data_IF_959175531119
#
_entry.id   IF_959175531119
#
_cell.length_a   1.000
_cell.length_b   1.000
_cell.length_c   1.000
_cell.angle_alpha   90.00
_cell.angle_beta   90.00
_cell.angle_gamma   90.00
#
_symmetry.space_group_name_H-M   'P 1'
#
loop_
_entity.id
_entity.type
_entity.pdbx_description
1 polymer ?
#
# COMPACT_ATOMS: atom_id res chain seq x y z
N UNK A 1 -3.09 -26.67 -2.36
CA UNK A 1 -1.72 -26.84 -2.26
C UNK A 1 -1.00 -26.74 -0.85
N UNK A 2 -0.54 -27.64 -0.18
CA UNK A 2 -0.59 -27.91 0.75
C UNK A 2 0.39 -26.98 1.76
N UNK A 3 1.02 -25.58 0.78
CA UNK A 3 1.65 -24.28 1.29
C UNK A 3 0.46 -23.26 1.67
N UNK A 4 -0.63 -22.84 0.76
CA UNK A 4 -1.17 -22.15 0.57
C UNK A 4 -1.63 -21.73 1.81
N UNK A 5 -2.41 -22.70 2.73
CA UNK A 5 -2.87 -21.86 4.63
C UNK A 5 -1.77 -21.42 5.10
N UNK A 6 -0.78 -21.82 5.44
CA UNK A 6 0.26 -21.44 5.58
C UNK A 6 0.80 -20.16 5.33
N UNK A 7 0.76 -19.71 3.33
CA UNK A 7 1.19 -17.91 3.70
C UNK A 7 0.13 -17.68 3.86
N UNK A 8 -1.38 -17.80 3.44
CA UNK A 8 -2.64 -17.00 4.24
C UNK A 8 -2.65 -16.58 5.44
N UNK A 9 -2.04 -17.49 6.42
CA UNK A 9 -2.15 -17.18 7.98
C UNK A 9 -0.59 -16.00 8.12
N UNK A 10 0.23 -16.74 7.50
CA UNK A 10 1.79 -16.05 7.77
C UNK A 10 1.01 -14.22 7.35
N UNK A 11 0.58 -14.45 6.53
CA UNK A 11 -0.27 -12.86 5.81
C UNK A 11 -0.91 -12.02 6.76
N UNK A 12 -1.97 -12.74 7.29
CA UNK A 12 -3.06 -12.37 8.26
C UNK A 12 -1.83 -11.97 9.33
N UNK A 13 -1.10 -12.75 9.77
CA UNK A 13 -0.19 -12.46 10.82
C UNK A 13 0.84 -11.06 10.57
N UNK A 14 1.19 -10.82 9.38
CA UNK A 14 1.82 -9.40 8.73
C UNK A 14 1.13 -8.77 8.58
N UNK A 15 -0.26 -8.50 8.30
CA UNK A 15 -1.24 -7.43 8.52
C UNK A 15 -1.61 -6.70 9.68
N UNK A 16 -1.50 -7.53 10.96
CA UNK A 16 -1.24 -6.99 12.56
C UNK A 16 -0.35 -6.89 12.94
N UNK A 17 0.93 -7.78 12.53
CA UNK A 17 2.54 -7.11 13.26
C UNK A 17 3.39 -6.13 12.78
N UNK A 18 2.66 -6.08 10.99
CA UNK A 18 3.03 -5.12 10.11
C UNK A 18 5.22 -5.63 9.88
N UNK A 19 5.94 -4.46 9.62
CA UNK A 19 7.03 -4.60 9.29
C UNK A 19 7.95 -3.62 10.28
N UNK A 20 7.66 -3.39 11.27
CA UNK A 20 8.02 -2.05 12.52
C UNK A 20 9.39 -2.99 12.93
N UNK A 21 10.33 -2.91 13.15
CA UNK A 21 11.43 -3.34 13.49
C UNK A 21 11.69 -4.36 15.03
N UNK A 22 10.93 -3.06 15.84
CA UNK A 22 10.82 -3.36 16.90
C UNK A 22 9.44 -4.67 17.57
N UNK A 23 8.62 -4.60 16.82
CA UNK A 23 6.95 -5.67 16.51
C UNK A 23 7.63 -6.42 16.01
N UNK A 24 8.27 -6.73 14.66
CA UNK A 24 8.66 -7.96 14.32
C UNK A 24 9.55 -8.61 15.50
N UNK A 25 10.71 -7.66 15.83
CA UNK A 25 11.34 -8.98 16.60
C UNK A 25 10.48 -9.27 18.31
N UNK A 26 9.74 -8.54 18.74
CA UNK A 26 9.03 -9.20 19.65
C UNK A 26 8.19 -9.90 19.35
N UNK A 27 7.34 -10.45 18.22
CA UNK A 27 6.22 -11.45 17.94
C UNK A 27 7.33 -12.50 17.55
N UNK A 28 8.42 -12.34 16.85
CA UNK A 28 9.39 -13.33 17.00
C UNK A 28 10.01 -14.28 17.85
N UNK A 29 9.94 -13.68 19.00
CA UNK A 29 10.52 -14.54 20.32
C UNK A 29 9.25 -14.66 20.76
N UNK A 30 8.00 -14.26 21.25
CA UNK A 30 6.95 -14.64 21.80
C UNK A 30 5.63 -15.15 21.44
N UNK A 31 5.38 -14.68 20.17
CA UNK A 31 4.12 -15.09 19.15
C UNK A 31 3.27 -13.96 19.62
N UNK A 32 2.96 -13.05 21.32
CA UNK A 32 2.01 -11.99 21.67
C UNK A 32 1.75 -10.71 20.84
N UNK A 33 0.21 -10.94 20.68
CA UNK A 33 -0.29 -10.24 19.91
C UNK A 33 -0.31 -8.85 20.59
N UNK A 34 -0.51 -9.06 22.14
CA UNK A 34 -0.83 -7.88 22.71
C UNK A 34 0.10 -6.77 23.20
N UNK A 35 1.37 -7.47 23.41
CA UNK A 35 2.85 -7.09 23.42
C UNK A 35 2.54 -6.55 22.00
N UNK A 36 2.57 -7.02 20.98
CA UNK A 36 3.30 -6.01 19.69
C UNK A 36 1.99 -5.04 19.63
N UNK A 37 0.65 -5.05 19.60
CA UNK A 37 -0.31 -3.98 20.06
C UNK A 37 0.21 -2.71 21.13
N UNK A 38 0.84 -3.44 22.09
CA UNK A 38 1.64 -2.70 23.13
C UNK A 38 2.93 -1.38 22.41
N UNK A 39 3.69 -2.00 21.87
CA UNK A 39 4.56 -1.35 20.74
C UNK A 39 4.00 -0.67 20.00
N UNK A 40 3.17 -0.93 19.28
CA UNK A 40 2.46 -0.26 17.92
C UNK A 40 2.23 0.90 18.88
N UNK A 41 1.12 1.36 19.98
CA UNK A 41 1.02 2.34 20.11
C UNK A 41 1.91 3.15 20.84
N UNK A 42 2.87 2.91 21.48
CA UNK A 42 4.29 3.46 21.80
C UNK A 42 4.71 4.34 20.57
N UNK A 43 4.98 3.43 19.38
CA UNK A 43 5.45 3.92 18.31
C UNK A 43 4.33 5.24 17.89
N UNK A 44 3.50 4.92 17.49
CA UNK A 44 2.39 5.84 17.25
C UNK A 44 2.40 7.01 18.41
N UNK A 45 2.14 7.08 19.41
CA UNK A 45 2.48 8.07 20.60
C UNK A 45 4.10 8.81 20.45
N UNK A 46 5.14 8.20 20.09
CA UNK A 46 6.76 8.83 20.21
C UNK A 46 6.20 9.22 18.35
N UNK A 47 5.92 9.59 17.71
CA UNK A 47 5.45 9.63 16.56
C UNK A 47 4.33 11.58 16.34
N UNK A 48 3.56 11.12 17.55
CA UNK A 48 2.50 12.15 17.95
C UNK A 48 3.78 13.38 18.77
N UNK A 49 4.50 12.84 19.90
CA UNK A 49 5.21 13.49 20.35
C UNK A 49 6.05 14.17 20.03
N UNK A 50 6.98 13.83 18.80
CA UNK A 50 7.66 14.64 17.75
C UNK A 50 7.28 15.41 17.19
N UNK A 51 6.19 15.16 15.98
CA UNK A 51 4.95 16.53 15.92
C UNK A 51 5.17 17.81 16.58
N UNK A 52 4.94 17.48 17.95
CA UNK A 52 5.43 18.71 18.65
C UNK A 52 6.33 19.29 19.10
N UNK A 53 7.52 18.48 18.77
CA UNK A 53 9.18 19.03 18.85
C UNK A 53 9.68 19.41 17.75
N UNK A 54 9.29 18.66 16.72
CA UNK A 54 10.52 18.89 15.58
C UNK A 54 9.17 19.97 14.35
N UNK A 55 8.11 19.89 14.47
CA UNK A 55 7.41 20.76 13.75
C UNK A 55 6.57 22.30 14.01
N UNK A 56 7.03 23.06 13.00
CA UNK A 56 6.28 24.41 13.42
C UNK A 56 5.70 24.53 14.08
N UNK A 57 5.51 25.07 15.11
CA UNK A 57 4.10 25.13 16.02
C UNK A 57 2.58 25.29 15.58
N UNK A 58 2.66 26.82 14.77
CA UNK A 58 1.36 26.80 13.45
C UNK A 58 0.79 25.36 13.00
N UNK A 59 1.86 24.45 12.51
CA UNK A 59 1.17 23.32 11.85
C UNK A 59 0.48 22.15 12.42
N UNK A 60 1.20 22.40 13.72
CA UNK A 60 1.09 20.92 14.70
C UNK A 60 -0.48 20.58 14.72
N UNK A 61 -1.46 21.28 15.00
CA UNK A 61 -2.88 20.63 14.89
C UNK A 61 -3.34 20.33 13.82
N UNK A 62 -2.78 21.18 12.37
CA UNK A 62 -3.20 20.26 11.08
C UNK A 62 -2.34 18.82 10.88
N UNK A 63 -0.95 19.23 11.19
CA UNK A 63 -0.47 17.36 11.08
C UNK A 63 -1.19 16.30 11.30
N UNK A 64 -1.71 16.51 13.07
CA UNK A 64 -2.94 15.73 14.28
C UNK A 64 -3.92 15.27 13.28
N UNK A 65 -4.66 16.52 12.86
CA UNK A 65 -5.66 16.07 12.37
C UNK A 65 -5.61 15.63 10.99
N UNK A 66 -4.55 15.75 9.88
CA UNK A 66 -4.03 14.89 8.60
C UNK A 66 -4.24 13.34 9.31
N UNK A 67 -3.55 13.12 10.38
CA UNK A 67 -2.86 12.24 10.58
C UNK A 67 -3.93 11.18 10.96
N UNK A 68 -4.64 11.79 11.90
CA UNK A 68 -5.96 10.61 12.33
C UNK A 68 -7.42 10.44 11.25
N UNK A 69 -6.78 11.37 10.34
CA UNK A 69 -7.89 11.51 9.14
C UNK A 69 -7.56 9.99 8.17
N UNK A 70 -6.67 9.33 8.20
CA UNK A 70 -5.64 8.39 7.07
C UNK A 70 -6.76 7.14 7.23
N UNK A 71 -6.94 6.16 8.38
CA UNK A 71 -7.60 5.19 8.51
C UNK A 71 -9.33 5.76 7.69
N UNK A 72 -9.66 6.63 8.31
CA UNK A 72 -11.61 6.97 7.52
C UNK A 72 -11.12 7.27 6.17
N UNK A 73 -10.14 8.09 5.51
CA UNK A 73 -10.05 8.11 4.03
C UNK A 73 -9.94 6.88 3.39
N UNK A 74 -8.69 5.65 4.00
CA UNK A 74 -8.95 4.71 3.03
C UNK A 74 -9.59 3.62 3.47
N UNK A 75 -10.89 3.93 4.12
CA UNK A 75 -11.89 2.73 4.64
C UNK A 75 -12.90 2.98 3.15
N UNK A 76 -12.91 4.46 2.70
CA UNK A 76 -14.19 4.74 1.53
C UNK A 76 -14.01 3.92 0.59
N UNK A 77 -15.19 3.41 0.01
CA UNK A 77 -14.83 2.82 -1.56
C UNK A 77 -13.79 3.68 -2.31
N UNK A 78 -14.07 5.03 -2.34
CA UNK A 78 -13.32 5.65 -3.27
C UNK A 78 -12.43 6.48 -2.14
N UNK A 79 -10.67 5.95 -2.16
CA UNK A 79 -9.90 6.37 -1.59
C UNK A 79 -9.00 7.63 -1.45
N UNK A 80 -9.45 8.16 -2.68
CA UNK A 80 -9.04 9.89 -2.81
C UNK A 80 -9.38 10.50 -1.48
N UNK A 81 -8.17 10.90 -1.23
CA UNK A 81 -8.10 12.03 -0.23
C UNK A 81 -8.83 13.31 -0.09
N UNK A 82 -10.12 13.40 0.69
CA UNK A 82 -10.56 14.77 0.61
C UNK A 82 -10.79 15.54 2.41
N UNK A 83 -10.33 16.82 1.72
CA UNK A 83 -10.10 17.73 3.07
C UNK A 83 -10.79 18.32 3.73
N UNK A 84 -11.87 18.47 3.05
CA UNK A 84 -13.61 18.50 4.02
C UNK A 84 -13.70 17.64 4.72
N UNK A 85 -12.96 16.70 4.66
CA UNK A 85 -14.00 15.34 5.69
C UNK A 85 -13.04 15.60 7.06
N UNK A 86 -11.78 16.09 6.84
CA UNK A 86 -10.43 16.58 8.17
C UNK A 86 -12.00 17.34 9.19
N UNK A 87 -12.17 18.95 8.64
CA UNK A 87 -12.78 19.57 9.27
C UNK A 87 -13.89 20.14 8.07
N UNK A 88 -15.35 20.54 8.54
CA UNK A 88 -16.01 21.34 7.75
C UNK A 88 -15.15 22.88 8.04
N UNK A 89 -15.31 23.24 6.85
CA UNK A 89 -14.18 24.05 5.95
C UNK A 89 -13.28 24.64 5.48
N UNK A 90 -12.64 23.19 5.80
CA UNK A 90 -11.32 23.15 5.27
C UNK A 90 -10.54 23.29 4.15
N UNK A 91 -9.74 24.18 4.12
CA UNK A 91 -8.51 24.61 2.58
C UNK A 91 -7.72 24.05 2.80
N UNK A 92 -7.30 23.59 1.17
CA UNK A 92 -6.32 22.70 0.86
C UNK A 92 -5.04 23.75 1.46
N UNK A 93 -4.67 24.94 0.86
CA UNK A 93 -3.92 25.71 1.21
C UNK A 93 -3.35 25.47 2.54
N UNK A 94 -4.06 25.26 3.58
CA UNK A 94 -4.10 25.10 5.11
C UNK A 94 -2.99 24.06 5.45
N UNK A 95 -3.11 22.68 4.96
CA UNK A 95 -2.82 21.45 5.31
C UNK A 95 -1.47 20.99 4.30
N UNK A 96 -1.04 21.77 3.24
CA UNK A 96 -0.23 21.48 2.32
C UNK A 96 0.89 21.03 3.05
N UNK A 97 1.48 22.40 3.99
CA UNK A 97 2.71 22.25 4.68
C UNK A 97 2.49 21.28 5.58
N UNK A 98 1.46 20.79 6.45
CA UNK A 98 1.42 19.54 7.14
C UNK A 98 1.66 18.27 6.48
N UNK A 99 1.11 18.49 4.89
CA UNK A 99 0.81 16.85 4.43
C UNK A 99 2.85 17.13 4.11
N UNK A 100 3.43 17.88 3.36
CA UNK A 100 4.59 18.03 2.84
C UNK A 100 5.47 17.50 4.11
N UNK A 101 5.49 18.14 5.73
CA UNK A 101 5.75 17.62 6.69
C UNK A 101 6.06 15.91 6.96
N UNK A 102 4.80 15.35 6.88
CA UNK A 102 4.61 13.99 7.00
C UNK A 102 5.41 13.39 5.83
N UNK A 103 5.20 14.21 5.02
CA UNK A 103 5.99 12.99 3.68
C UNK A 103 6.98 12.93 3.74
N UNK A 104 7.75 14.10 4.18
CA UNK A 104 9.56 14.73 4.18
C UNK A 104 10.20 13.79 5.59
N UNK A 105 9.00 13.54 6.76
CA UNK A 105 9.78 12.82 7.59
C UNK A 105 9.78 11.22 7.53
N UNK A 106 8.97 10.64 5.96
CA UNK A 106 8.32 9.31 5.47
C UNK A 106 7.50 8.43 6.38
N UNK A 107 6.68 9.53 6.99
CA UNK A 107 5.69 8.49 8.09
C UNK A 107 4.50 8.26 6.94
N UNK A 108 4.40 8.78 5.91
CA UNK A 108 3.27 8.64 4.83
C UNK A 108 3.69 8.74 3.41
N UNK A 109 2.97 7.58 3.00
CA UNK A 109 2.85 7.31 0.94
C UNK A 109 1.76 8.47 0.02
N UNK A 110 2.21 9.25 -0.56
CA UNK A 110 1.10 9.85 -1.47
C UNK A 110 1.47 9.26 -2.38
N UNK A 111 -0.05 8.56 -2.85
CA UNK A 111 0.20 8.21 -4.11
C UNK A 111 -0.81 9.26 -5.11
N UNK A 112 0.04 9.22 -5.89
CA UNK A 112 -0.56 10.74 -6.93
C UNK A 112 -1.14 10.05 -8.33
N UNK A 113 -2.96 10.49 -8.50
CA UNK A 113 -3.92 10.57 -9.83
C UNK A 113 -2.94 10.85 -10.89
N UNK A 114 -3.17 10.19 -11.65
CA UNK A 114 -2.76 10.06 -13.30
C UNK A 114 -3.67 10.52 -14.06
N UNK A 115 -4.03 11.37 -14.89
CA UNK A 115 -4.67 11.51 -16.17
C UNK A 115 -5.41 10.47 -16.84
N UNK A 116 -3.95 10.53 -17.64
CA UNK A 116 -3.66 9.09 -18.37
C UNK A 116 -2.27 8.37 -18.29
N UNK A 117 -2.55 6.78 -18.42
CA UNK A 117 -2.04 5.95 -18.11
C UNK A 117 -0.63 6.14 -19.33
N UNK A 118 0.42 6.86 -19.92
CA UNK A 118 1.21 7.48 -20.92
C UNK A 118 2.16 7.35 -20.46
N UNK A 119 3.50 7.34 -21.25
CA UNK A 119 4.49 7.41 -20.72
C UNK A 119 5.37 8.78 -21.12
N UNK A 120 6.25 9.94 -20.55
CA UNK A 120 6.61 9.86 -18.56
C UNK A 120 4.96 10.01 -17.77
N UNK A 121 4.60 9.30 -17.20
CA UNK A 121 3.75 9.48 -16.05
C UNK A 121 3.42 10.53 -15.25
N UNK A 122 4.81 11.40 -15.30
CA UNK A 122 5.03 12.05 -14.41
C UNK A 122 4.39 13.49 -14.95
N UNK A 123 4.03 13.32 -16.24
CA UNK A 123 3.49 14.33 -17.24
C UNK A 123 1.75 14.41 -17.02
N UNK A 124 1.42 13.43 -16.73
CA UNK A 124 -0.05 13.44 -16.82
C UNK A 124 -0.80 13.43 -15.22
N UNK A 125 0.26 13.87 -13.78
CA UNK A 125 -0.21 13.93 -13.25
C UNK A 125 -1.56 14.88 -12.07
N UNK A 126 -2.30 14.74 -11.58
CA UNK A 126 -3.32 15.26 -11.37
C UNK A 126 -3.11 16.03 -10.05
N UNK A 127 -2.24 16.78 -9.56
CA UNK A 127 -1.34 17.41 -8.19
C UNK A 127 -3.29 17.55 -7.59
N UNK A 128 -4.12 17.77 -7.53
CA UNK A 128 -5.41 17.65 -6.51
C UNK A 128 -5.84 16.49 -6.34
N UNK A 129 -5.44 15.13 -6.83
CA UNK A 129 -5.99 14.15 -6.54
C UNK A 129 -5.23 13.09 -6.05
N UNK A 130 -5.04 12.32 -4.82
CA UNK A 130 -3.89 11.87 -4.41
C UNK A 130 -4.69 10.91 -3.63
N UNK A 131 -4.44 9.16 -2.77
CA UNK A 131 -5.04 8.67 -2.15
C UNK A 131 -3.39 8.90 -1.15
N UNK A 132 -3.68 8.58 0.47
CA UNK A 132 -2.65 8.57 1.33
C UNK A 132 -2.51 7.30 2.07
N UNK A 133 -1.31 6.76 2.49
CA UNK A 133 -1.21 5.72 2.97
C UNK A 133 0.01 5.71 4.35
N UNK A 134 0.11 4.88 4.94
CA UNK A 134 1.04 4.52 6.03
C UNK A 134 2.42 4.44 5.51
N UNK A 135 3.19 4.36 6.92
CA UNK A 135 4.57 3.65 6.48
C UNK A 135 4.49 2.31 6.51
N UNK A 136 3.46 1.82 7.40
CA UNK A 136 3.44 0.64 7.87
C UNK A 136 2.45 -0.02 8.08
N UNK A 137 1.86 -1.28 7.59
CA UNK A 137 0.22 -2.09 7.58
C UNK A 137 0.13 -1.93 8.74
N UNK A 138 1.22 -2.69 9.96
CA UNK A 138 0.37 -2.99 11.58
C UNK A 138 0.43 -1.85 12.16
N UNK A 139 1.06 -0.38 11.92
CA UNK A 139 1.19 1.32 12.11
C UNK A 139 -0.60 1.14 11.89
N UNK A 140 -1.03 1.07 10.25
CA UNK A 140 -2.67 1.32 9.57
C UNK A 140 -3.21 0.61 10.71
N UNK A 141 -3.15 -0.66 10.69
CA UNK A 141 -4.31 -1.58 11.57
C UNK A 141 -4.43 -1.07 12.98
N UNK A 142 -3.17 -0.50 13.59
CA UNK A 142 -3.24 0.10 15.02
C UNK A 142 -4.14 1.34 15.06
N UNK A 143 -3.90 1.94 13.94
CA UNK A 143 -4.59 3.61 14.11
C UNK A 143 -5.83 3.66 14.14
N UNK A 144 -6.40 2.55 13.16
CA UNK A 144 -7.25 2.14 12.49
C UNK A 144 -8.47 1.29 13.95
N UNK A 145 -7.73 0.72 15.31
CA UNK A 145 -7.91 0.08 16.22
C UNK A 145 -8.93 -1.40 15.79
N UNK A 146 -8.45 -1.79 14.80
CA UNK A 146 -8.16 -3.00 14.66
C UNK A 146 -7.75 -4.26 15.48
N UNK A 147 -8.57 -5.09 16.28
CA UNK A 147 -8.47 -6.01 17.31
C UNK A 147 -7.67 -7.46 16.13
N UNK A 148 -7.06 -8.01 17.07
CA UNK A 148 -6.08 -9.34 16.31
C UNK A 148 -7.25 -10.37 15.77
N UNK A 149 -8.31 -10.11 16.64
CA UNK A 149 -9.38 -11.39 16.40
C UNK A 149 -9.89 -11.17 15.00
N UNK A 150 -10.39 -9.97 14.01
CA UNK A 150 -11.07 -9.21 13.18
C UNK A 150 -9.90 -9.65 12.04
N UNK A 151 -8.67 -9.17 12.52
CA UNK A 151 -7.69 -9.98 11.28
C UNK A 151 -7.33 -10.94 11.08
N UNK A 152 -7.38 -12.01 11.90
CA UNK A 152 -6.74 -13.32 11.86
C UNK A 152 -8.78 -14.25 12.14
N UNK A 153 -9.66 -13.76 11.91
CA UNK A 153 -10.42 -14.94 12.16
C UNK A 153 -12.07 -14.45 11.10
N UNK A 154 -11.37 -13.14 10.33
CA UNK A 154 -12.57 -12.64 9.16
C UNK A 154 -13.62 -12.03 9.89
N UNK A 155 -13.87 -11.10 9.94
CA UNK A 155 -15.39 -10.85 9.79
C UNK A 155 -16.06 -9.71 9.28
N UNK A 156 -17.11 -9.78 9.12
CA UNK A 156 -17.72 -8.68 7.84
C UNK A 156 -17.82 -7.17 8.31
N UNK A 157 -17.33 -6.81 9.38
CA UNK A 157 -17.34 -5.41 9.39
C UNK A 157 -15.26 -5.37 8.90
N UNK A 158 -14.69 -5.77 9.05
CA UNK A 158 -13.27 -6.79 8.02
C UNK A 158 -13.12 -6.49 6.80
N UNK A 159 -14.07 -6.47 5.99
CA UNK A 159 -14.30 -6.67 4.50
C UNK A 159 -13.95 -5.40 3.98
N UNK A 160 -14.45 -4.05 4.04
CA UNK A 160 -14.00 -2.94 3.81
C UNK A 160 -12.69 -2.34 3.56
N UNK A 161 -12.10 -2.61 5.10
CA UNK A 161 -10.95 -2.30 5.82
C UNK A 161 -9.86 -3.23 5.05
N UNK A 162 -9.97 -4.70 4.98
CA UNK A 162 -9.16 -5.35 4.65
C UNK A 162 -8.58 -5.07 3.13
N UNK A 163 -9.59 -4.13 2.18
CA UNK A 163 -8.76 -3.31 0.98
C UNK A 163 -7.68 -2.43 1.51
N UNK A 164 -8.35 -1.35 1.79
CA UNK A 164 -6.91 -0.89 2.74
C UNK A 164 -6.17 -1.53 2.46
N UNK A 165 -5.92 -2.34 3.84
CA UNK A 165 -4.73 -2.89 4.15
C UNK A 165 -4.05 -3.81 3.66
N UNK A 166 -4.53 -4.19 1.87
CA UNK A 166 -4.05 -5.15 1.04
C UNK A 166 -3.62 -3.61 0.41
N UNK A 167 -4.00 -2.95 0.27
CA UNK A 167 -3.57 -1.58 -0.47
C UNK A 167 -2.47 -1.35 -0.18
N UNK A 168 -2.68 -0.97 1.31
CA UNK A 168 -1.36 -0.57 2.04
C UNK A 168 -0.41 -1.39 1.76
N UNK A 169 -0.76 -2.95 1.91
CA UNK A 169 0.64 -3.84 1.99
C UNK A 169 1.45 -3.63 0.82
N UNK A 170 0.34 -4.16 -0.67
CA UNK A 170 0.98 -3.48 -2.06
C UNK A 170 1.98 -2.83 -2.26
N UNK A 171 1.52 -1.30 -1.13
CA UNK A 171 2.30 -0.03 -1.64
C UNK A 171 3.55 -0.27 -0.85
N UNK A 172 3.71 -0.92 0.27
CA UNK A 172 4.86 -1.12 0.89
C UNK A 172 5.80 -1.97 0.36
N UNK A 173 5.49 -2.76 -0.36
CA UNK A 173 6.10 -3.76 -1.63
C UNK A 173 6.66 -2.66 -2.52
N UNK A 174 6.19 -2.09 -3.07
CA UNK A 174 6.65 -0.70 -4.53
C UNK A 174 7.55 -0.10 -3.58
N UNK A 175 7.26 1.05 -2.52
CA UNK A 175 8.16 1.70 -2.37
C UNK A 175 9.19 1.22 -1.67
N UNK A 176 9.68 -0.33 -0.80
CA UNK A 176 11.06 -0.71 -1.12
C UNK A 176 11.76 -0.66 -2.15
N UNK A 177 11.62 -0.52 -3.07
CA UNK A 177 11.95 -0.55 -4.59
C UNK A 177 12.22 1.07 -5.00
N UNK A 178 12.97 1.56 -5.05
CA UNK A 178 13.65 3.06 -5.59
C UNK A 178 13.22 3.29 -7.02
N UNK A 179 13.23 2.34 -7.69
CA UNK A 179 12.78 2.16 -9.42
C UNK A 179 11.50 2.21 -9.51
N UNK A 180 10.15 1.97 -8.70
CA UNK A 180 8.81 2.02 -8.54
C UNK A 180 8.47 2.97 -8.15
N UNK A 181 7.53 3.79 -8.80
CA UNK A 181 7.15 5.38 -8.55
C UNK A 181 5.46 4.62 -8.64
N UNK A 182 4.77 4.98 -7.63
CA UNK A 182 3.37 4.33 -7.90
C UNK A 182 2.36 5.75 -8.16
N UNK A 183 1.56 5.27 -8.70
CA UNK A 183 0.36 5.88 -9.00
C UNK A 183 -0.79 5.67 -9.12
N UNK A 184 -2.19 6.17 -8.97
CA UNK A 184 -3.63 5.36 -9.58
C UNK A 184 -3.91 6.13 -10.59
N UNK A 185 -5.27 5.57 -10.95
CA UNK A 185 -5.57 5.74 -12.40
C UNK A 185 -7.45 5.78 -11.94
N UNK A 186 -8.08 6.71 -12.58
CA UNK A 186 -9.69 6.32 -12.79
C UNK A 186 -9.72 6.62 -13.67
N UNK A 187 -10.76 5.94 -14.66
CA UNK A 187 -11.96 6.86 -15.79
C UNK A 187 -12.27 7.57 -15.56
N UNK A 188 -12.75 8.32 -16.60
CA UNK A 188 -13.01 10.06 -16.61
C UNK A 188 -14.44 10.03 -15.74
N UNK A 189 -15.21 9.07 -16.14
CA UNK A 189 -16.25 8.90 -15.38
C UNK A 189 -16.79 7.89 -14.25
N UNK A 190 -15.49 8.12 -13.61
CA UNK A 190 -15.84 6.93 -12.71
C UNK A 190 -15.91 5.55 -12.80
N UNK A 191 -15.94 4.84 -14.08
CA UNK A 191 -16.88 3.95 -14.45
C UNK A 191 -15.49 2.91 -14.09
N UNK A 192 -14.47 3.04 -13.74
CA UNK A 192 -12.73 1.88 -13.86
C UNK A 192 -12.30 2.87 -12.96
N UNK A 193 -11.47 1.84 -11.99
CA UNK A 193 -10.33 2.85 -10.96
C UNK A 193 -9.04 1.64 -11.15
N UNK A 194 -8.41 1.99 -11.80
CA UNK A 194 -7.11 0.63 -11.09
C UNK A 194 -6.27 1.30 -10.10
N UNK A 195 -5.90 0.48 -8.98
CA UNK A 195 -5.14 0.90 -7.27
C UNK A 195 -3.80 1.56 -7.57
N UNK A 196 -2.82 0.57 -8.42
CA UNK A 196 -1.84 1.08 -8.87
C UNK A 196 -1.42 1.11 -10.22
N UNK A 197 -0.30 2.09 -10.52
CA UNK A 197 0.33 1.98 -11.65
C UNK A 197 1.43 2.56 -11.59
N UNK A 198 2.35 2.06 -12.32
CA UNK A 198 4.03 2.11 -12.49
C UNK A 198 4.74 2.29 -13.65
N UNK A 199 5.67 3.28 -13.76
CA UNK A 199 6.26 3.30 -15.40
C UNK A 199 7.51 2.05 -15.00
N UNK A 200 7.93 1.40 -15.91
CA UNK A 200 8.68 0.56 -16.24
C UNK A 200 9.67 0.40 -17.21
N UNK A 201 10.88 0.39 -17.38
CA UNK A 201 11.18 0.75 -18.46
C UNK A 201 10.38 1.75 -19.35
N UNK A 202 10.39 0.87 -20.84
CA UNK A 202 9.51 1.87 -21.89
C UNK A 202 7.82 1.46 -21.39
N UNK A 203 7.38 0.93 -20.25
CA UNK A 203 5.98 0.54 -20.61
C UNK A 203 5.23 1.53 -19.15
N UNK A 204 3.95 0.90 -18.99
CA UNK A 204 2.77 1.46 -18.22
C UNK A 204 2.78 0.30 -17.61
N UNK A 205 2.67 -0.15 -16.27
CA UNK A 205 2.55 -1.55 -15.61
C UNK A 205 1.18 -0.96 -14.56
N UNK A 206 -0.28 -1.45 -15.09
CA UNK A 206 -1.10 -1.23 -14.07
C UNK A 206 -1.16 -3.11 -12.88
N UNK A 207 -1.81 -2.19 -11.91
CA UNK A 207 -1.66 -3.50 -10.68
C UNK A 207 -2.86 -3.27 -9.95
N UNK A 208 -3.72 -3.98 -9.87
CA UNK A 208 -5.17 -4.13 -9.37
C UNK A 208 -5.14 -5.17 -8.24
N UNK A 209 -5.19 -4.15 -7.37
CA UNK A 209 -4.92 -5.45 -5.63
C UNK A 209 -6.69 -5.76 -5.34
N UNK A 210 -6.64 -7.50 -5.22
CA UNK A 210 -7.97 -7.86 -4.83
C UNK A 210 -7.67 -8.65 -3.01
N UNK A 211 -8.95 -8.56 -2.69
CA UNK A 211 -8.68 -8.92 -1.46
C UNK A 211 -9.39 -9.98 -1.38
N UNK A 212 -9.38 -11.22 -1.42
CA UNK A 212 -10.37 -12.41 -1.15
C UNK A 212 -10.44 -12.98 -0.13
N UNK A 213 -11.20 -14.13 0.20
CA UNK A 213 -11.25 -14.96 1.19
C UNK A 213 -9.94 -15.73 1.39
N UNK A 214 -8.95 -15.81 1.83
CA UNK A 214 -7.33 -15.99 2.14
C UNK A 214 -6.79 -16.16 0.19
N UNK A 215 -6.82 -15.44 0.07
CA UNK A 215 -5.78 -15.02 -1.10
C UNK A 215 -6.35 -13.43 -1.45
N UNK A 216 -4.79 -13.12 -1.71
CA UNK A 216 -4.31 -11.83 -2.10
C UNK A 216 -4.51 -11.49 -3.76
N UNK A 217 -4.50 -11.17 -4.68
CA UNK A 217 -3.99 -11.32 -5.63
C UNK A 217 -3.76 -10.40 -6.31
N UNK A 218 -2.50 -10.20 -6.47
CA UNK A 218 -1.86 -9.26 -7.79
C UNK A 218 -2.02 -9.39 -8.99
N UNK A 219 -3.12 -8.88 -9.55
CA UNK A 219 -3.38 -8.76 -11.37
C UNK A 219 -2.71 -7.68 -11.98
N UNK A 220 -1.90 -8.12 -12.77
CA UNK A 220 -1.06 -7.40 -13.47
C UNK A 220 -1.66 -7.62 -14.63
N UNK A 221 -2.59 -6.10 -14.92
CA UNK A 221 -3.17 -6.31 -16.12
C UNK A 221 -2.36 -5.60 -17.25
N UNK A 222 -1.69 -6.85 -17.95
CA UNK A 222 -0.85 -6.57 -18.98
C UNK A 222 -1.61 -5.66 -20.23
N UNK A 223 -3.37 -5.77 -20.29
CA UNK A 223 -3.50 -5.25 -21.11
C UNK A 223 -4.66 -4.33 -21.56
N UNK A 224 -3.49 -2.68 -20.41
CA UNK A 224 -3.93 -1.55 -20.06
C UNK A 224 -3.04 -1.07 -20.79
N UNK A 225 -3.23 -0.73 -22.67
CA UNK A 225 -3.64 0.08 -23.40
C UNK A 225 -4.08 -0.39 -24.79
N UNK A 226 -5.18 -0.44 -24.75
CA UNK A 226 -5.88 -0.55 -25.85
C UNK A 226 -6.56 0.32 -26.67
N UNK A 227 -6.17 1.53 -26.91
CA UNK A 227 -6.56 2.21 -27.98
C UNK A 227 -5.13 2.79 -28.94
N UNK A 228 -5.18 2.30 -30.23
CA UNK A 228 -4.57 2.73 -30.76
C UNK A 228 -2.93 1.94 -30.67
N UNK A 229 -2.88 0.68 -31.89
CA UNK A 229 -1.61 0.23 -32.72
C UNK A 229 -0.86 -0.93 -31.36
N UNK A 230 -0.80 -1.76 -31.90
CA UNK A 230 -0.09 -2.90 -31.44
C UNK A 230 1.13 -3.17 -30.37
N UNK A 231 0.68 -3.68 -29.36
CA UNK A 231 1.42 -4.73 -28.53
C UNK A 231 0.73 -5.65 -27.40
N UNK A 232 1.04 -6.87 -27.82
CA UNK A 232 0.57 -8.51 -27.18
C UNK A 232 1.51 -8.56 -25.95
N UNK A 233 0.98 -8.47 -24.83
CA UNK A 233 1.45 -8.94 -23.84
C UNK A 233 0.25 -9.90 -22.72
N UNK A 234 0.25 -11.29 -22.36
CA UNK A 234 -0.56 -11.80 -21.32
C UNK A 234 -0.46 -11.13 -20.28
N UNK A 235 -1.43 -11.55 -19.34
CA UNK A 235 -2.04 -11.25 -17.80
C UNK A 235 -0.36 -12.27 -17.11
N UNK A 236 -0.07 -11.56 -16.29
CA UNK A 236 0.74 -12.17 -15.15
C UNK A 236 -0.12 -12.15 -13.76
N UNK A 237 -0.57 -13.10 -13.91
CA UNK A 237 -0.83 -13.58 -12.02
C UNK A 237 0.06 -14.27 -11.39
N UNK A 238 0.89 -13.35 -10.65
CA UNK A 238 1.83 -14.05 -10.12
C UNK A 238 1.11 -14.78 -8.31
N UNK A 239 0.91 -16.06 -8.73
CA UNK A 239 0.52 -17.06 -7.65
C UNK A 239 1.46 -18.33 -7.62
N UNK A 240 1.64 -18.46 -6.19
CA UNK A 240 2.31 -19.54 -5.68
C UNK A 240 1.85 -20.76 -5.89
N UNK A 241 0.99 -21.43 -6.69
CA UNK A 241 1.10 -22.85 -7.42
C UNK A 241 0.27 -22.51 -8.78
N UNK A 242 0.70 -23.09 -9.79
CA UNK A 242 0.58 -23.98 -10.80
C UNK A 242 -0.70 -23.98 -11.64
N UNK A 243 -1.11 -23.65 -12.98
CA UNK A 243 -1.92 -24.36 -14.34
C UNK A 243 -0.89 -24.40 -15.14
N UNK A 244 -1.43 -25.15 -16.22
CA UNK A 244 -0.74 -26.17 -17.05
C UNK A 244 0.13 -25.13 -18.08
N UNK A 245 1.06 -25.27 -18.55
CA UNK A 245 1.64 -25.08 -20.31
C UNK A 245 0.76 -25.31 -21.57
N UNK A 246 0.43 -24.71 -22.18
CA UNK A 246 0.47 -24.31 -23.37
C UNK A 246 0.99 -23.74 -23.77
N UNK A 247 2.12 -23.91 -24.91
CA UNK A 247 3.84 -23.25 -25.45
C UNK A 247 2.50 -21.86 -26.24
N UNK A 248 3.72 -20.78 -26.09
CA UNK A 248 4.11 -19.98 -27.02
C UNK A 248 5.78 -19.44 -26.32
N UNK A 249 6.75 -19.87 -27.83
CA UNK A 249 8.13 -18.66 -27.24
C UNK A 249 7.88 -17.36 -27.52
N UNK A 250 8.05 -16.79 -26.03
CA UNK A 250 8.56 -15.45 -26.25
C UNK A 250 10.15 -15.58 -25.91
N UNK A 251 10.98 -14.76 -26.63
CA UNK A 251 12.21 -14.34 -26.65
C UNK A 251 12.24 -13.18 -25.31
N UNK A 252 13.03 -14.04 -24.62
CA UNK A 252 13.12 -13.71 -22.79
C UNK A 252 13.12 -12.02 -22.78
N UNK A 253 12.68 -11.38 -21.80
CA UNK A 253 12.87 -10.33 -21.69
C UNK A 253 14.05 -10.55 -20.51
N UNK A 254 15.41 -9.75 -20.21
CA UNK A 254 16.37 -10.40 -20.02
C UNK A 254 16.70 -10.21 -18.22
N UNK A 255 15.79 -9.79 -17.72
CA UNK A 255 15.81 -10.59 -16.56
C UNK A 255 14.25 -10.36 -15.93
N UNK A 256 14.13 -10.94 -14.95
CA UNK A 256 12.73 -11.38 -14.04
C UNK A 256 12.44 -9.86 -13.28
N UNK A 257 11.32 -9.41 -13.01
CA UNK A 257 11.15 -8.25 -12.26
C UNK A 257 11.21 -9.21 -11.07
N UNK A 258 12.04 -9.23 -9.89
CA UNK A 258 12.25 -9.77 -8.68
C UNK A 258 11.21 -8.78 -7.92
N UNK A 259 10.21 -9.16 -7.73
CA UNK A 259 9.63 -8.17 -6.38
C UNK A 259 9.99 -8.81 -5.28
N UNK A 260 10.62 -8.08 -4.11
CA UNK A 260 11.67 -9.11 -3.21
C UNK A 260 10.78 -10.05 -2.02
N UNK A 261 11.32 -11.11 -2.47
CA UNK A 261 10.75 -12.27 -1.63
C UNK A 261 12.50 -12.25 -0.82
N UNK A 262 11.81 -11.47 0.94
CA UNK A 262 12.83 -12.19 2.28
C UNK A 262 13.02 -13.29 1.55
N UNK A 263 15.15 -12.80 1.46
CA UNK A 263 15.63 -13.91 1.64
C UNK A 263 17.23 -13.16 1.54
N UNK A 264 17.79 -13.17 2.15
CA UNK A 264 19.04 -12.81 2.96
C UNK A 264 18.92 -12.75 4.64
N UNK A 265 18.77 -14.49 4.88
CA UNK A 265 19.39 -14.36 6.30
C UNK A 265 20.57 -15.88 5.23
N UNK A 266 21.93 -15.35 5.09
CA UNK A 266 22.60 -15.94 4.40
C UNK A 266 23.64 -16.45 6.25
N UNK A 267 23.25 -17.07 6.87
CA UNK A 267 23.78 -17.69 8.13
C UNK A 267 24.80 -18.86 7.68
N UNK A 268 26.04 -18.64 7.14
CA UNK A 268 27.05 -19.36 6.83
C UNK A 268 28.21 -18.91 5.44
N UNK A 269 28.99 -17.89 6.87
CA UNK A 269 30.54 -18.19 6.62
C UNK A 269 31.11 -17.00 7.91
N UNK A 270 32.12 -17.45 8.49
CA UNK A 270 32.78 -16.86 9.58
C UNK A 270 32.13 -16.60 10.88
#
# INVERSE_FOLDING_TARGET
TTFKMKFVDALKQYYFVGGMPEAVAAFAVRSDYSEVRSIHNNILAAYEQDFSKHAPQRIVPRIRLLWNSIPSQLAKEQKKFIYGLIKTGARTREYELALAWLIDCGLIHKVQHISKPSIPLAAYINAGSFKLFLVDVGLLATLSQLDSKSILQGNTIFQEFKGALTEQFVLQQFVCNQQIRPYYWTAVKGTAEVDFVFQWDNGVIPVEVKAAEGEMFIDLHTNFIAEKGEYSAKNICTNSSNYPSSEFRLQRPHAPIRLGAFSHLDLSER
#
